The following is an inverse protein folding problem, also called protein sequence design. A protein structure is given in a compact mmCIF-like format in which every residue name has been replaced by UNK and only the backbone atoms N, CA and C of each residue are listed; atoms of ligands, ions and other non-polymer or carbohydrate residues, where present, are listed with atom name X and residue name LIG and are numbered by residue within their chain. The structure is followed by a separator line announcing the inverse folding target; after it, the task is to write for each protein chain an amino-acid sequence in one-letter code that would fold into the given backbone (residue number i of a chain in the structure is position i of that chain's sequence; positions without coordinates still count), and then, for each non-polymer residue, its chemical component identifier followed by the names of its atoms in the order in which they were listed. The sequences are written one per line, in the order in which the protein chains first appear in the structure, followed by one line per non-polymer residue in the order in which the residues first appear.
data_IF_746404236164
#
_entry.id   IF_746404236164
#
_cell.length_a   1.000
_cell.length_b   1.000
_cell.length_c   1.000
_cell.angle_alpha   90.00
_cell.angle_beta   90.00
_cell.angle_gamma   90.00
#
_symmetry.space_group_name_H-M   'P 1'
#
loop_
_entity.id
_entity.type
_entity.pdbx_description
1 polymer ?
#
# COMPACT_ATOMS: atom_id res chain seq x y z
N UNK A 1 9.38 12.07 23.51
CA UNK A 1 9.21 13.58 24.46
C UNK A 1 9.19 14.45 23.96
N UNK A 2 10.02 15.21 22.72
CA UNK A 2 10.16 16.62 22.31
C UNK A 2 9.31 16.53 20.95
N UNK A 3 9.22 15.36 20.24
CA UNK A 3 8.20 14.90 19.36
C UNK A 3 7.01 14.84 19.59
N UNK A 4 6.48 14.50 20.95
CA UNK A 4 5.17 14.18 21.45
C UNK A 4 4.48 15.50 21.87
N UNK A 5 5.73 16.62 22.24
CA UNK A 5 5.07 17.39 22.66
C UNK A 5 4.79 18.14 21.27
N UNK A 6 5.13 18.44 20.75
CA UNK A 6 5.39 19.30 19.27
C UNK A 6 3.98 18.59 18.38
N UNK A 7 3.97 17.44 18.24
CA UNK A 7 2.58 16.83 17.78
C UNK A 7 1.22 17.28 18.25
N UNK A 8 1.20 17.48 19.81
CA UNK A 8 0.33 17.66 20.36
C UNK A 8 -0.12 18.91 20.73
N UNK A 9 1.05 20.12 20.03
CA UNK A 9 0.76 21.17 19.99
C UNK A 9 0.09 21.74 18.28
N UNK A 10 0.83 20.90 17.38
CA UNK A 10 -0.13 20.43 16.09
C UNK A 10 -1.25 20.63 16.31
N UNK A 11 -2.06 19.57 16.76
CA UNK A 11 -3.08 19.05 17.19
C UNK A 11 -4.24 19.87 17.75
N UNK A 12 -3.75 20.63 19.05
CA UNK A 12 -4.59 21.41 19.88
C UNK A 12 -4.91 22.60 18.61
N UNK A 13 -3.51 22.95 17.95
CA UNK A 13 -3.85 24.12 16.52
C UNK A 13 -4.89 24.38 15.74
N UNK A 14 -4.82 22.48 15.52
CA UNK A 14 -5.64 22.64 14.26
C UNK A 14 -6.98 21.85 14.74
N UNK A 15 -7.30 21.69 16.01
CA UNK A 15 -8.31 21.93 16.87
C UNK A 15 -9.27 22.94 16.97
N UNK A 16 -8.46 24.19 17.34
CA UNK A 16 -8.69 25.57 17.53
C UNK A 16 -9.36 25.91 16.17
N UNK A 17 -8.28 25.88 14.66
CA UNK A 17 -8.81 26.05 14.06
C UNK A 17 -10.18 25.40 13.39
N UNK A 18 -10.33 23.90 13.18
CA UNK A 18 -11.68 23.70 13.18
C UNK A 18 -12.88 23.84 13.60
N UNK A 19 -12.80 24.35 15.16
CA UNK A 19 -13.72 25.18 15.68
C UNK A 19 -13.63 26.23 15.40
N UNK A 20 -13.19 27.31 15.07
CA UNK A 20 -13.00 28.32 13.91
C UNK A 20 -13.31 28.58 12.52
N UNK A 21 -14.04 27.28 12.01
CA UNK A 21 -13.92 27.10 10.48
C UNK A 21 -12.48 27.94 9.69
N UNK A 22 -11.31 27.55 9.99
CA UNK A 22 -10.70 28.25 9.89
C UNK A 22 -9.19 27.05 9.05
N UNK A 23 -9.79 25.68 8.82
CA UNK A 23 -8.68 24.81 8.37
C UNK A 23 -8.39 24.63 7.18
N UNK A 24 -6.87 24.56 6.84
CA UNK A 24 -6.51 24.68 5.38
C UNK A 24 -7.43 24.32 4.60
N UNK A 25 -7.75 24.04 3.32
CA UNK A 25 -8.68 23.23 1.96
C UNK A 25 -7.44 22.03 1.78
N UNK A 26 -6.12 22.03 1.81
CA UNK A 26 -5.09 21.05 1.77
C UNK A 26 -4.72 20.70 3.25
N UNK A 27 -3.73 19.84 3.17
CA UNK A 27 -3.20 19.22 4.92
C UNK A 27 -2.25 18.13 4.06
N UNK A 28 -1.01 18.28 4.18
CA UNK A 28 0.07 17.27 3.72
C UNK A 28 0.56 16.24 5.15
N UNK A 29 0.42 15.07 5.29
CA UNK A 29 0.96 14.92 6.37
C UNK A 29 2.03 13.79 5.34
N UNK A 30 2.83 13.70 6.63
CA UNK A 30 4.03 12.99 6.42
C UNK A 30 4.35 11.86 7.28
N UNK A 31 3.54 10.54 7.31
CA UNK A 31 3.98 10.19 8.02
C UNK A 31 5.44 9.21 8.47
N UNK A 32 5.96 9.12 9.40
CA UNK A 32 7.22 8.37 9.40
C UNK A 32 6.94 7.12 10.16
N UNK A 33 8.19 6.43 9.93
CA UNK A 33 8.30 4.49 10.64
C UNK A 33 7.36 4.00 11.71
N UNK A 34 7.86 5.27 12.84
CA UNK A 34 7.43 5.18 14.00
C UNK A 34 5.70 5.26 14.41
N UNK A 35 5.17 6.05 13.05
CA UNK A 35 3.95 6.53 13.05
C UNK A 35 2.77 5.15 13.31
N UNK A 36 3.60 3.53 12.87
CA UNK A 36 2.70 2.64 12.89
C UNK A 36 2.82 1.51 14.39
N UNK A 37 3.64 2.19 15.36
CA UNK A 37 3.64 2.01 16.61
C UNK A 37 2.38 1.38 17.26
N UNK A 38 1.63 0.58 16.93
CA UNK A 38 -0.10 -0.22 17.61
C UNK A 38 0.11 -0.38 18.73
N UNK A 39 1.48 -0.49 19.81
CA UNK A 39 1.54 -0.83 21.28
C UNK A 39 0.86 0.45 22.07
N UNK A 40 0.76 1.18 21.35
CA UNK A 40 -0.42 2.49 21.89
C UNK A 40 -1.49 1.81 21.59
N UNK A 41 -2.03 2.02 23.21
CA UNK A 41 -3.72 1.86 23.41
C UNK A 41 -4.53 2.59 22.32
N UNK A 42 -5.46 1.11 21.51
CA UNK A 42 -6.69 1.96 20.29
C UNK A 42 -7.98 2.85 21.00
N UNK A 43 -7.90 3.24 22.26
CA UNK A 43 -7.99 4.69 22.81
C UNK A 43 -7.79 6.31 22.89
N UNK A 44 -6.21 5.68 22.42
CA UNK A 44 -5.32 7.23 21.43
C UNK A 44 -6.37 7.38 20.20
N UNK A 45 -7.35 8.29 19.86
CA UNK A 45 -7.75 8.45 18.76
C UNK A 45 -6.98 8.75 17.84
N UNK A 46 -6.32 8.65 16.78
CA UNK A 46 -5.67 9.43 15.83
C UNK A 46 -4.99 10.09 16.06
N UNK A 47 -3.67 10.07 16.06
CA UNK A 47 -3.43 11.43 16.13
C UNK A 47 -2.93 11.90 15.10
N UNK A 48 -3.57 11.49 13.95
CA UNK A 48 -3.34 12.40 12.61
C UNK A 48 -4.02 13.31 12.06
N UNK A 49 -3.66 13.91 11.60
CA UNK A 49 -4.66 15.65 11.28
C UNK A 49 -5.45 14.90 9.77
N UNK A 50 -5.45 13.84 9.78
CA UNK A 50 -6.58 12.87 9.13
C UNK A 50 -7.80 13.22 9.72
N UNK A 51 -7.95 13.33 11.27
CA UNK A 51 -8.98 13.19 12.18
C UNK A 51 -10.33 14.57 11.50
N UNK A 52 -9.34 15.18 11.22
CA UNK A 52 -10.27 17.06 10.58
C UNK A 52 -10.40 17.20 9.30
N UNK A 53 -10.04 16.31 8.39
CA UNK A 53 -10.32 16.35 6.88
C UNK A 53 -11.92 15.21 6.63
N UNK A 54 -12.47 15.91 5.48
CA UNK A 54 -14.01 14.97 5.03
C UNK A 54 -13.17 14.22 3.91
N UNK A 55 -12.41 14.29 3.22
CA UNK A 55 -11.32 13.83 2.13
C UNK A 55 -9.90 13.74 2.05
N UNK A 56 -9.62 12.36 2.17
CA UNK A 56 -8.09 12.51 2.26
C UNK A 56 -7.68 11.27 1.42
N UNK A 57 -6.47 11.50 1.16
CA UNK A 57 -5.80 10.68 -0.35
C UNK A 57 -4.43 9.88 0.69
N UNK A 58 -4.41 8.56 0.70
CA UNK A 58 -3.40 7.68 1.21
C UNK A 58 -2.55 7.44 0.50
N UNK A 59 -1.34 7.88 0.42
CA UNK A 59 -0.13 7.14 -0.52
C UNK A 59 0.55 6.58 -0.10
N UNK A 60 0.59 5.15 -0.33
CA UNK A 60 1.81 3.84 0.78
C UNK A 60 2.73 3.58 -0.45
N UNK A 61 4.27 4.52 -0.26
CA UNK A 61 5.07 4.37 -1.90
C UNK A 61 6.09 3.15 -0.92
N UNK A 62 5.68 2.23 -1.35
CA UNK A 62 6.39 0.76 -1.66
C UNK A 62 7.89 0.69 -2.08
N UNK A 63 9.28 0.61 -1.31
CA UNK A 63 10.43 0.65 -1.69
C UNK A 63 11.42 -1.08 -1.25
N UNK A 64 12.17 -1.54 -1.95
CA UNK A 64 12.67 -2.66 -1.54
C UNK A 64 13.16 -2.01 -0.84
N UNK A 65 14.03 -3.28 0.04
CA UNK A 65 15.06 -2.94 1.73
C UNK A 65 15.98 -2.42 1.26
N UNK A 66 16.57 -3.16 0.13
CA UNK A 66 17.79 -2.92 -0.56
C UNK A 66 17.79 -2.02 -1.08
N UNK A 67 17.18 -1.22 -1.63
CA UNK A 67 17.32 -0.23 -2.74
C UNK A 67 17.08 1.27 -2.00
N UNK A 68 16.03 1.15 -0.47
CA UNK A 68 16.37 1.83 0.72
C UNK A 68 17.59 2.01 1.36
N UNK A 69 18.18 1.20 1.20
CA UNK A 69 19.76 1.18 1.72
C UNK A 69 20.66 2.08 0.81
N UNK A 70 20.51 1.44 -0.34
CA UNK A 70 21.45 2.26 -1.44
C UNK A 70 21.14 3.74 -1.74
N UNK A 71 19.57 4.30 -1.68
CA UNK A 71 19.12 5.50 -1.88
C UNK A 71 19.50 6.30 -0.14
N UNK A 72 19.83 5.89 1.08
CA UNK A 72 19.71 6.47 2.07
C UNK A 72 21.53 6.55 2.08
N UNK A 73 22.36 5.48 1.89
CA UNK A 73 24.04 6.02 0.89
C UNK A 73 24.06 7.37 0.28
N UNK A 74 23.55 7.08 -1.05
CA UNK A 74 23.63 8.47 -2.19
C UNK A 74 22.94 9.87 -1.35
N UNK A 75 22.27 9.75 -0.40
CA UNK A 75 21.67 11.08 0.87
C UNK A 75 22.60 11.13 1.04
N UNK A 76 23.51 9.85 2.07
CA UNK A 76 24.55 10.35 2.97
C UNK A 76 25.22 11.13 2.16
N UNK A 77 25.88 10.77 0.80
CA UNK A 77 26.91 11.37 0.53
C UNK A 77 26.54 12.94 0.19
N UNK A 78 25.54 13.27 -0.38
CA UNK A 78 24.70 14.66 -0.79
C UNK A 78 24.33 15.06 0.53
N UNK A 79 24.49 14.85 1.82
CA UNK A 79 23.74 15.90 3.05
C UNK A 79 24.85 15.82 4.41
N UNK A 80 25.84 14.88 3.99
CA UNK A 80 26.36 14.38 5.23
C UNK A 80 25.78 13.66 6.48
N UNK A 81 24.68 12.64 6.35
CA UNK A 81 24.30 12.45 7.32
C UNK A 81 23.48 11.16 7.14
N UNK A 82 24.53 10.16 7.65
CA UNK A 82 24.25 8.75 7.32
C UNK A 82 23.32 8.45 8.01
N UNK A 83 22.52 6.59 8.07
CA UNK A 83 22.11 6.39 8.82
C UNK A 83 22.90 4.53 9.18
N UNK A 84 22.88 3.82 9.83
CA UNK A 84 23.13 2.72 10.03
C UNK A 84 22.24 1.46 9.42
N UNK A 85 22.93 0.26 8.72
CA UNK A 85 21.95 -0.04 8.02
C UNK A 85 21.06 -0.74 8.40
N UNK A 86 21.60 -1.61 9.22
CA UNK A 86 20.73 -1.91 10.64
C UNK A 86 19.49 -2.08 11.04
N UNK A 87 20.00 -0.61 11.26
CA UNK A 87 18.71 0.04 11.89
C UNK A 87 17.89 0.76 10.94
N UNK A 88 17.93 0.92 9.97
CA UNK A 88 17.79 0.96 8.28
C UNK A 88 16.68 0.00 8.00
N UNK A 89 17.33 -1.28 7.92
CA UNK A 89 16.56 -2.60 8.02
C UNK A 89 15.17 -2.79 8.82
N UNK A 90 16.00 -2.49 10.30
CA UNK A 90 14.87 -2.61 11.35
C UNK A 90 13.54 -1.80 11.36
N UNK A 91 13.82 -0.68 10.75
CA UNK A 91 12.71 0.23 11.04
C UNK A 91 12.40 0.14 9.55
N UNK A 92 12.30 -0.54 8.18
CA UNK A 92 11.71 -1.07 6.97
C UNK A 92 10.66 -2.60 7.81
N UNK A 93 11.20 -3.35 8.30
CA UNK A 93 10.25 -4.49 9.06
C UNK A 93 9.24 -3.77 10.24
N UNK A 94 9.18 -3.06 10.72
CA UNK A 94 8.47 -2.04 11.60
C UNK A 94 7.73 -1.66 10.81
N UNK A 95 7.67 -0.85 9.89
CA UNK A 95 7.04 0.07 9.01
C UNK A 95 5.72 -1.15 8.17
N UNK A 96 6.41 -2.14 7.53
CA UNK A 96 5.54 -2.90 6.72
C UNK A 96 4.96 -3.68 7.55
N UNK A 97 5.10 -4.63 9.14
CA UNK A 97 4.40 -5.17 10.14
C UNK A 97 3.17 -4.18 10.51
N UNK A 98 3.43 -2.55 10.76
CA UNK A 98 2.22 -2.08 11.59
C UNK A 98 1.18 -1.37 10.35
N UNK A 99 2.09 -1.01 9.12
CA UNK A 99 0.91 -0.81 8.09
C UNK A 99 -0.36 -1.45 7.57
N UNK A 100 -0.31 -2.36 7.67
CA UNK A 100 -1.83 -2.78 7.70
C UNK A 100 -2.77 -2.51 9.07
N UNK A 101 -2.04 -2.40 9.81
CA UNK A 101 -2.99 -2.11 11.30
C UNK A 101 -3.38 -0.93 11.31
N UNK A 102 -2.56 -0.04 10.46
CA UNK A 102 -2.82 1.30 9.89
C UNK A 102 -4.01 1.48 8.78
N UNK A 103 -3.54 0.61 8.08
CA UNK A 103 -4.52 0.85 6.69
C UNK A 103 -5.77 0.23 7.12
N UNK A 104 -6.19 -0.84 6.79
CA UNK A 104 -7.92 -1.55 7.44
C UNK A 104 -8.47 -0.97 7.80
N UNK A 105 -8.07 -0.46 9.76
CA UNK A 105 -9.05 0.83 10.22
C UNK A 105 -9.28 2.11 9.73
N UNK A 106 -8.64 2.67 8.60
CA UNK A 106 -8.57 4.07 8.24
C UNK A 106 -8.99 3.71 7.00
N UNK A 107 -9.09 3.20 5.75
CA UNK A 107 -9.90 2.38 4.89
C UNK A 107 -11.08 2.07 4.92
N UNK A 108 -11.48 1.36 5.86
CA UNK A 108 -13.17 0.80 6.42
C UNK A 108 -13.75 1.91 6.97
N UNK A 109 -13.05 3.12 7.45
CA UNK A 109 -14.25 4.23 8.48
C UNK A 109 -15.38 4.61 7.51
N UNK A 110 -16.19 4.46 7.72
CA UNK A 110 -17.39 4.99 6.99
C UNK A 110 -17.74 6.48 7.18
N UNK A 111 -16.77 7.36 8.56
CA UNK A 111 -16.74 8.78 8.42
C UNK A 111 -16.09 9.45 7.89
N UNK A 112 -15.34 9.39 6.43
CA UNK A 112 -14.93 9.79 5.65
C UNK A 112 -14.78 9.64 4.20
N UNK A 113 -14.59 10.29 3.44
CA UNK A 113 -14.31 9.92 1.64
C UNK A 113 -12.58 9.81 2.24
N UNK A 114 -12.18 8.36 1.89
CA UNK A 114 -10.95 7.97 1.68
C UNK A 114 -10.31 7.17 0.58
N UNK A 115 -9.84 7.93 -0.22
CA UNK A 115 -8.78 7.19 -1.28
C UNK A 115 -7.70 6.84 -0.57
N UNK A 116 -6.87 5.61 -1.56
CA UNK A 116 -5.57 5.13 -1.19
C UNK A 116 -5.00 4.73 -2.18
N UNK A 117 -3.65 4.64 -2.50
CA UNK A 117 -3.19 4.36 -3.37
C UNK A 117 -1.61 3.37 -3.07
N UNK A 118 -1.50 2.50 -3.49
CA UNK A 118 0.24 1.63 -2.99
C UNK A 118 0.90 2.16 -4.60
N UNK A 119 2.52 2.57 -4.07
CA UNK A 119 2.98 3.14 -5.10
C UNK A 119 4.28 2.08 -5.43
N UNK A 120 4.56 1.59 -6.49
CA UNK A 120 5.94 0.81 -6.56
C UNK A 120 7.01 2.02 -6.79
N UNK A 121 8.29 2.63 -5.97
CA UNK A 121 9.51 3.33 -6.14
C UNK A 121 10.47 2.80 -6.59
N UNK A 122 10.50 1.54 -6.93
CA UNK A 122 11.60 0.68 -7.58
C UNK A 122 12.21 1.46 -8.88
N UNK A 123 11.43 2.51 -9.59
CA UNK A 123 11.72 3.50 -10.49
C UNK A 123 12.77 4.18 -10.07
N UNK A 124 14.00 4.64 -11.27
CA UNK A 124 15.01 5.79 -11.09
C UNK A 124 14.69 7.14 -10.36
N UNK A 125 15.66 7.56 -9.69
CA UNK A 125 14.98 9.02 -9.33
C UNK A 125 14.91 9.64 -10.02
N UNK A 126 13.27 10.38 -10.14
CA UNK A 126 12.74 11.51 -11.09
C UNK A 126 11.77 10.68 -11.73
N UNK A 127 11.63 9.40 -11.85
CA UNK A 127 10.85 8.67 -12.20
C UNK A 127 9.34 9.14 -11.84
N UNK A 128 8.22 8.76 -12.71
CA UNK A 128 6.94 8.69 -11.80
C UNK A 128 7.02 7.01 -11.36
N UNK A 129 6.47 6.85 -10.42
CA UNK A 129 6.52 5.64 -9.74
C UNK A 129 5.25 4.99 -10.23
N UNK A 130 4.98 3.26 -10.33
CA UNK A 130 4.08 2.53 -10.68
C UNK A 130 2.98 2.00 -9.47
N UNK A 131 1.66 2.13 -10.26
CA UNK A 131 0.58 1.78 -9.58
C UNK A 131 0.67 0.37 -9.03
N UNK A 132 0.65 0.04 -8.00
CA UNK A 132 0.59 -1.43 -7.22
C UNK A 132 -0.91 -2.03 -7.09
N UNK A 133 -1.71 -0.89 -6.81
CA UNK A 133 -3.21 -1.20 -5.98
C UNK A 133 -3.66 0.59 -5.86
N UNK A 134 -4.71 0.97 -5.77
CA UNK A 134 -5.83 1.56 -5.41
C UNK A 134 -7.04 1.52 -4.96
N UNK A 135 -7.93 2.64 -4.26
CA UNK A 135 -9.29 2.31 -4.11
C UNK A 135 -9.90 3.58 -3.42
N UNK A 136 -11.14 3.27 -3.16
CA UNK A 136 -11.80 4.25 -2.43
C UNK A 136 -13.06 3.72 -1.37
N UNK A 137 -13.01 3.72 -0.52
CA UNK A 137 -14.41 3.44 0.78
C UNK A 137 -14.55 1.84 0.31
N UNK A 138 -14.02 1.14 1.04
CA UNK A 138 -14.29 -0.51 1.00
C UNK A 138 -14.56 -1.12 -0.66
N UNK A 139 -13.77 -0.39 -1.46
CA UNK A 139 -13.29 -1.12 -3.06
C UNK A 139 -11.70 -0.95 -3.02
N UNK A 140 -11.30 -1.79 -3.47
CA UNK A 140 -9.66 -2.03 -4.27
C UNK A 140 -9.89 -2.51 -5.22
N UNK A 141 -8.77 -1.70 -6.31
CA UNK A 141 -8.73 -2.63 -7.50
C UNK A 141 -7.12 -2.98 -7.48
N UNK A 142 -6.52 -4.52 -7.53
CA UNK A 142 -5.03 -4.38 -7.71
C UNK A 142 -4.84 -4.58 -8.77
N UNK A 143 -3.39 -3.77 -9.01
CA UNK A 143 -2.79 -4.11 -10.51
C UNK A 143 -1.64 -4.75 -10.60
N UNK A 144 -1.09 -5.00 -9.50
CA UNK A 144 0.44 -6.24 -9.50
C UNK A 144 0.21 -6.69 -7.93
N UNK A 145 0.07 -8.37 -8.00
CA UNK A 145 -0.13 -9.05 -6.66
C UNK A 145 1.50 -9.21 -6.37
N UNK A 146 2.43 -9.20 -7.29
CA UNK A 146 3.46 -9.41 -6.97
C UNK A 146 3.95 -8.02 -6.37
N UNK A 147 4.17 -6.80 -6.85
CA UNK A 147 4.17 -6.10 -5.58
C UNK A 147 3.72 -5.71 -4.72
N UNK A 148 2.26 -6.08 -4.37
CA UNK A 148 1.75 -5.58 -3.19
C UNK A 148 1.75 -6.81 -2.13
N UNK A 149 2.23 -8.06 -2.47
CA UNK A 149 3.21 -9.01 -1.80
C UNK A 149 4.48 -8.98 -1.42
N UNK A 150 4.90 -7.59 -1.59
CA UNK A 150 6.11 -6.86 -1.27
C UNK A 150 6.22 -6.15 0.34
N UNK A 151 4.27 -6.04 0.62
CA UNK A 151 4.13 -5.80 1.48
C UNK A 151 4.93 -6.87 3.21
N UNK A 152 4.55 -8.26 2.24
CA UNK A 152 4.65 -9.27 3.30
C UNK A 152 6.59 -9.28 3.43
N UNK A 153 6.65 -10.08 2.38
CA UNK A 153 7.69 -10.46 1.98
C UNK A 153 8.88 -9.32 2.86
N UNK A 154 8.76 -7.87 3.05
CA UNK A 154 9.66 -7.23 3.67
C UNK A 154 9.60 -7.25 4.72
N UNK A 155 8.45 -7.44 5.75
CA UNK A 155 8.97 -8.12 7.11
C UNK A 155 10.41 -8.97 7.36
N UNK A 156 10.06 -9.97 6.43
CA UNK A 156 11.44 -11.14 6.46
C UNK A 156 12.92 -10.82 6.42
N UNK A 157 13.13 -9.14 6.13
CA UNK A 157 14.90 -8.69 5.97
C UNK A 157 15.51 -9.32 6.90
N UNK A 158 16.80 -9.66 6.17
CA UNK A 158 18.02 -9.58 7.18
C UNK A 158 18.13 -8.59 7.58
N UNK A 159 18.51 -8.07 8.92
CA UNK A 159 18.72 -7.14 9.53
C UNK A 159 20.22 -6.98 9.91
N UNK A 160 21.14 -7.86 9.59
CA UNK A 160 22.36 -8.56 9.77
C UNK A 160 22.76 -8.43 8.07
N UNK A 161 22.83 -8.35 7.06
CA UNK A 161 23.08 -8.11 5.89
C UNK A 161 24.72 -7.47 5.67
N UNK A 162 25.49 -7.50 4.93
CA UNK A 162 26.57 -7.21 4.62
C UNK A 162 26.57 -6.86 3.06
N UNK A 163 25.79 -7.27 2.41
CA UNK A 163 25.80 -7.49 0.87
C UNK A 163 23.84 -7.03 0.73
N UNK A 164 24.03 -6.62 -0.61
CA UNK A 164 22.09 -6.19 -1.03
C UNK A 164 21.68 -7.45 -1.11
N UNK A 165 22.36 -8.53 -1.94
CA UNK A 165 21.87 -9.65 -1.86
C UNK A 165 21.62 -10.57 -0.80
N UNK A 166 21.89 -10.24 0.22
CA UNK A 166 21.54 -10.85 1.43
C UNK A 166 20.50 -10.33 2.13
N UNK A 167 19.73 -8.69 1.88
CA UNK A 167 18.91 -8.37 2.46
C UNK A 167 17.62 -9.52 1.63
N UNK A 168 17.23 -10.05 1.57
CA UNK A 168 15.85 -11.07 1.36
C UNK A 168 16.21 -12.10 1.23
N UNK A 169 15.49 -12.99 1.75
CA UNK A 169 16.15 -14.55 1.94
C UNK A 169 15.63 -14.95 0.11
N UNK A 170 16.69 -16.17 -0.12
CA UNK A 170 16.69 -16.53 -1.41
C UNK A 170 15.07 -17.18 -1.56
N UNK A 171 15.09 -17.57 -0.54
CA UNK A 171 13.69 -18.04 -0.92
C UNK A 171 12.49 -18.07 0.18
N UNK A 172 11.96 -16.57 -0.23
CA UNK A 172 10.81 -15.92 0.89
C UNK A 172 9.76 -17.14 1.07
N UNK A 173 9.14 -17.95 2.13
CA UNK A 173 7.98 -18.17 2.45
C UNK A 173 6.93 -17.26 1.77
N UNK A 174 6.44 -16.95 0.82
CA UNK A 174 5.21 -16.04 0.69
C UNK A 174 4.14 -16.49 1.07
N UNK A 175 3.88 -15.80 2.56
CA UNK A 175 2.53 -15.72 3.14
C UNK A 175 1.20 -15.42 2.53
N UNK A 176 1.41 -14.54 1.73
CA UNK A 176 0.34 -13.76 1.13
C UNK A 176 -0.77 -13.36 1.82
N UNK A 177 -0.16 -12.74 3.30
CA UNK A 177 -0.82 -12.91 4.82
C UNK A 177 -2.17 -11.01 4.33
N UNK A 178 -1.23 -10.74 3.45
CA UNK A 178 -1.60 -9.02 3.64
C UNK A 178 -2.45 -8.77 2.25
N UNK A 179 -2.51 -9.50 0.96
CA UNK A 179 -3.16 -10.07 -0.14
C UNK A 179 -4.63 -10.66 0.24
N UNK A 180 -4.74 -12.16 1.09
CA UNK A 180 -5.22 -12.77 1.83
C UNK A 180 -6.80 -11.69 2.36
N UNK A 181 -6.01 -10.75 3.59
CA UNK A 181 -6.67 -9.68 4.31
C UNK A 181 -7.24 -8.58 3.47
N UNK A 182 -6.90 -8.23 2.52
CA UNK A 182 -7.25 -7.65 1.52
C UNK A 182 -8.61 -7.93 0.81
N UNK A 183 -8.88 -9.41 0.84
CA UNK A 183 -9.86 -9.91 -0.11
C UNK A 183 -10.64 -10.02 0.72
N UNK A 184 -10.85 -10.67 2.19
CA UNK A 184 -11.46 -10.98 3.16
C UNK A 184 -11.83 -9.80 4.07
N UNK A 185 -11.18 -9.04 4.01
CA UNK A 185 -11.65 -7.38 4.84
C UNK A 185 -12.00 -6.11 4.01
N UNK A 186 -11.73 -5.68 2.41
CA UNK A 186 -12.47 -5.22 1.96
C UNK A 186 -13.69 -5.29 1.03
N UNK A 187 -15.33 -5.18 1.26
CA UNK A 187 -15.84 -5.37 0.38
C UNK A 187 -15.59 -5.96 -1.17
N UNK A 188 -15.13 -5.00 -1.78
CA UNK A 188 -15.07 -5.57 -3.32
C UNK A 188 -13.72 -5.31 -3.42
N UNK A 189 -12.88 -6.56 -4.06
CA UNK A 189 -11.59 -6.39 -4.89
C UNK A 189 -11.76 -6.88 -6.29
N UNK A 190 -11.27 -5.70 -6.99
CA UNK A 190 -10.86 -6.27 -8.64
C UNK A 190 -9.33 -6.29 -8.76
N UNK A 191 -9.13 -7.66 -9.34
CA UNK A 191 -8.15 -8.07 -10.19
C UNK A 191 -8.28 -7.40 -11.62
N UNK A 192 -6.73 -6.18 -12.12
CA UNK A 192 -6.87 -6.01 -13.31
C UNK A 192 -5.34 -6.25 -13.97
N UNK A 193 -5.22 -5.92 -15.18
CA UNK A 193 -3.77 -6.35 -15.66
C UNK A 193 -3.57 -4.95 -15.22
N UNK A 194 -1.88 -4.45 -14.91
CA UNK A 194 -1.60 -3.37 -14.97
C UNK A 194 -1.07 -2.56 -16.25
N UNK A 195 -1.19 -3.02 -17.24
CA UNK A 195 -0.73 -2.52 -18.66
C UNK A 195 -1.52 -2.16 -19.30
N UNK A 196 -2.89 -3.36 -19.29
CA UNK A 196 -4.22 -2.74 -20.01
C UNK A 196 -5.05 -2.46 -19.48
N UNK A 197 -5.05 -2.71 -17.78
CA UNK A 197 -6.48 -2.08 -16.82
C UNK A 197 -7.84 -3.34 -17.10
N UNK A 198 -7.39 -4.13 -18.11
CA UNK A 198 -8.14 -5.35 -18.16
C UNK A 198 -8.44 -6.13 -16.85
N UNK A 199 -9.71 -5.82 -16.41
CA UNK A 199 -10.41 -6.86 -15.70
C UNK A 199 -10.62 -8.43 -15.64
N UNK A 200 -9.64 -9.36 -15.03
CA UNK A 200 -9.86 -10.31 -15.13
C UNK A 200 -10.08 -11.18 -13.62
N UNK A 201 -10.11 -10.65 -12.67
CA UNK A 201 -11.13 -11.19 -11.04
C UNK A 201 -12.11 -10.14 -10.51
N UNK A 202 -12.45 -10.39 -10.08
CA UNK A 202 -13.48 -9.44 -8.84
C UNK A 202 -13.82 -10.87 -7.97
N UNK A 203 -13.59 -10.38 -6.50
CA UNK A 203 -14.45 -10.68 -5.56
C UNK A 203 -15.47 -9.89 -4.72
N UNK A 204 -16.48 -10.27 -3.68
CA UNK A 204 -17.17 -9.53 -3.13
C UNK A 204 -17.24 -10.45 -1.69
N UNK A 205 -16.79 -9.63 -0.68
CA UNK A 205 -16.86 -9.60 0.32
C UNK A 205 -16.42 -11.36 0.78
N UNK A 206 -14.90 -11.46 0.12
CA UNK A 206 -14.26 -12.26 0.16
C UNK A 206 -14.73 -14.37 -0.83
N UNK A 207 -15.66 -13.52 -1.68
CA UNK A 207 -16.30 -14.40 -2.10
C UNK A 207 -16.00 -13.91 -3.54
N UNK A 208 -15.20 -14.90 -4.63
CA UNK A 208 -15.25 -14.79 -6.06
C UNK A 208 -16.31 -14.65 -7.10
N UNK A 209 -16.73 -13.53 -7.32
CA UNK A 209 -17.96 -13.45 -8.50
C UNK A 209 -16.95 -13.51 -9.94
N UNK A 210 -16.03 -12.60 -9.85
CA UNK A 210 -15.75 -12.59 -11.80
C UNK A 210 -14.28 -13.47 -11.94
N UNK A 211 -14.28 -14.40 -13.14
CA UNK A 211 -13.21 -14.95 -13.11
C UNK A 211 -13.10 -14.66 -15.00
N UNK A 212 -12.07 -13.99 -15.34
CA UNK A 212 -11.50 -14.13 -16.97
C UNK A 212 -10.07 -14.72 -17.34
N UNK A 213 -9.32 -16.02 -16.83
CA UNK A 213 -8.18 -16.45 -17.15
C UNK A 213 -7.59 -16.21 -17.91
N UNK A 214 -8.15 -15.77 -19.08
CA UNK A 214 -7.39 -15.10 -20.96
C UNK A 214 -7.09 -13.92 -20.66
N UNK A 215 -7.69 -12.98 -19.64
CA UNK A 215 -7.02 -11.94 -19.38
C UNK A 215 -6.41 -11.56 -18.72
N UNK A 216 -6.45 -12.73 -17.67
CA UNK A 216 -4.69 -12.52 -16.81
C UNK A 216 -3.54 -12.09 -17.24
N UNK A 217 -2.52 -11.59 -16.51
CA UNK A 217 -1.30 -11.57 -16.63
C UNK A 217 -0.64 -13.23 -16.84
N UNK A 218 0.01 -13.47 -18.04
CA UNK A 218 0.65 -14.89 -18.57
C UNK A 218 1.53 -15.16 -17.59
N UNK A 219 1.76 -16.20 -16.96
CA UNK A 219 2.18 -16.58 -16.21
C UNK A 219 2.43 -18.31 -15.93
N UNK A 220 3.84 -18.21 -15.92
CA UNK A 220 4.40 -19.46 -16.07
C UNK A 220 3.73 -21.30 -15.09
N UNK A 221 3.41 -21.86 -15.53
CA UNK A 221 2.68 -22.42 -14.42
C UNK A 221 3.46 -22.81 -13.20
N UNK A 222 2.96 -22.78 -12.22
CA UNK A 222 3.89 -22.20 -10.81
C UNK A 222 4.61 -21.34 -10.22
N UNK A 223 4.65 -20.18 -11.30
CA UNK A 223 5.44 -18.76 -11.21
C UNK A 223 4.04 -17.96 -10.36
N UNK A 224 5.08 -17.16 -9.43
CA UNK A 224 4.05 -16.13 -8.77
C UNK A 224 2.93 -16.13 -8.71
N UNK A 225 2.50 -15.13 -10.16
CA UNK A 225 1.33 -14.87 -9.87
C UNK A 225 0.13 -16.16 -9.99
N UNK A 226 0.42 -17.26 -10.50
CA UNK A 226 -0.14 -18.73 -10.35
C UNK A 226 -0.07 -19.24 -9.10
N UNK A 227 0.94 -18.91 -8.18
CA UNK A 227 0.71 -19.36 -6.66
C UNK A 227 0.27 -18.35 -5.91
N UNK A 228 0.08 -17.48 -6.14
CA UNK A 228 -0.94 -15.91 -5.43
C UNK A 228 -1.98 -16.31 -6.09
N UNK A 229 -2.63 -16.03 -6.77
CA UNK A 229 -4.14 -16.51 -6.97
C UNK A 229 -4.48 -17.72 -6.64
N UNK A 230 -3.93 -19.19 -6.52
CA UNK A 230 -4.00 -20.08 -5.77
C UNK A 230 -4.51 -20.01 -4.22
N UNK A 231 -3.39 -19.63 -3.90
CA UNK A 231 -3.24 -19.23 -2.19
C UNK A 231 -4.85 -18.14 -1.91
N UNK A 232 -5.39 -17.51 -2.93
CA UNK A 232 -6.41 -16.28 -3.06
C UNK A 232 -7.70 -17.13 -3.01
N UNK A 233 -7.61 -18.70 -3.20
CA UNK A 233 -8.54 -19.63 -3.84
C UNK A 233 -9.28 -19.24 -5.11
N UNK A 234 -8.43 -19.00 -6.45
CA UNK A 234 -8.90 -18.47 -7.59
C UNK A 234 -9.37 -19.72 -8.39
N UNK A 235 -9.69 -21.06 -7.53
CA UNK A 235 -10.11 -22.05 -8.49
C UNK A 235 -11.50 -22.79 -7.78
N UNK A 236 -11.90 -21.79 -6.67
CA UNK A 236 -13.04 -22.25 -5.72
C UNK A 236 -14.09 -21.88 -6.80
N UNK A 237 -15.22 -21.87 -5.74
CA UNK A 237 -16.34 -21.60 -6.39
C UNK A 237 -16.53 -20.17 -6.82
N UNK A 238 -17.62 -20.12 -7.63
CA UNK A 238 -18.02 -18.77 -8.43
C UNK A 238 -19.13 -18.40 -8.16
N UNK A 239 -19.33 -17.34 -7.32
CA UNK A 239 -20.93 -16.78 -7.48
C UNK A 239 -21.04 -15.98 -8.77
N UNK A 240 -21.08 -16.43 -9.93
CA UNK A 240 -21.23 -15.89 -10.95
C UNK A 240 -21.83 -14.25 -11.37
N UNK A 241 -21.21 -13.15 -11.65
CA UNK A 241 -21.56 -11.77 -11.48
C UNK A 241 -21.28 -11.01 -13.03
N UNK A 242 -22.11 -10.20 -13.27
CA UNK A 242 -21.85 -9.50 -14.26
C UNK A 242 -20.28 -8.97 -13.99
N UNK A 243 -19.34 -8.50 -15.39
CA UNK A 243 -17.73 -8.20 -15.23
C UNK A 243 -17.83 -6.98 -14.62
N UNK A 244 -17.16 -6.72 -13.68
CA UNK A 244 -16.84 -4.99 -12.96
C UNK A 244 -16.43 -4.80 -14.23
N UNK A 245 -16.73 -3.49 -14.10
CA UNK A 245 -16.13 -1.97 -15.25
C UNK A 245 -15.64 -1.19 -14.25
N UNK A 246 -14.20 -0.97 -14.84
CA UNK A 246 -13.04 -0.12 -15.12
C UNK A 246 -13.24 1.40 -14.92
N UNK A 247 -13.48 2.59 -14.81
CA UNK A 247 -13.55 3.66 -15.22
C UNK A 247 -12.03 4.14 -15.08
N UNK A 248 -11.17 3.58 -16.41
CA UNK A 248 -9.92 4.22 -16.03
C UNK A 248 -9.60 5.12 -16.36
N UNK A 249 -10.59 6.26 -16.82
CA UNK A 249 -10.16 7.96 -16.85
C UNK A 249 -10.87 8.59 -15.56
N UNK A 250 -11.25 7.76 -14.55
CA UNK A 250 -11.91 8.21 -13.70
C UNK A 250 -10.64 7.96 -12.47
N UNK A 251 -10.50 6.90 -12.81
CA UNK A 251 -9.85 6.34 -11.51
C UNK A 251 -8.42 7.33 -11.67
N UNK A 252 -7.62 7.38 -13.02
CA UNK A 252 -6.84 8.21 -13.57
C UNK A 252 -6.15 9.57 -12.45
N UNK A 253 -7.55 10.26 -12.42
CA UNK A 253 -7.48 11.51 -11.70
C UNK A 253 -6.98 11.29 -10.58
N UNK A 254 -7.75 10.18 -9.71
CA UNK A 254 -7.12 9.93 -8.53
C UNK A 254 -6.17 9.03 -8.21
N UNK A 255 -5.24 9.06 -9.08
CA UNK A 255 -4.00 7.74 -9.25
C UNK A 255 -3.06 9.03 -9.32
N UNK A 256 -1.52 8.68 -8.85
CA UNK A 256 -0.50 9.53 -8.93
C UNK A 256 0.46 8.76 -9.92
N UNK A 257 0.28 6.61 -9.90
CA UNK A 257 1.35 6.13 -10.49
C UNK A 257 1.17 6.14 -11.92
N UNK A 258 1.41 5.53 -12.80
CA UNK A 258 1.88 4.90 -13.57
C UNK A 258 0.71 3.59 -13.74
N UNK A 259 0.24 3.44 -14.98
CA UNK A 259 -0.46 2.59 -15.24
C UNK A 259 -1.80 2.43 -16.20
N UNK A 260 -2.73 1.39 -16.78
CA UNK A 260 -3.55 1.10 -17.64
C UNK A 260 -3.14 1.89 -19.30
N UNK A 261 -1.92 2.03 -19.26
CA UNK A 261 -1.28 3.04 -20.43
C UNK A 261 -1.64 2.62 -22.08
N UNK A 262 -1.67 1.14 -21.94
CA UNK A 262 -1.85 0.25 -23.29
C UNK A 262 -3.67 0.25 -23.38
N UNK A 263 -3.83 0.31 -24.47
CA UNK A 263 -5.29 -0.41 -24.98
C UNK A 263 -5.28 -1.76 -24.54
N UNK A 264 -6.24 -2.31 -23.93
CA UNK A 264 -7.01 -3.65 -24.32
C UNK A 264 -6.78 -4.48 -25.53
N UNK A 265 -6.36 -5.24 -25.69
CA UNK A 265 -6.07 -6.28 -26.73
C UNK A 265 -7.38 -6.70 -27.50
#
# INVERSE_FOLDING_TARGET
QELEIIDRKLDRHMEAKALGQALPHVLIDRFRFDSFDTSQDSSKTSQLLTRFSDTVFLFFVITPPADTVERSWKRGLQTGRFKAVDDLLYHNIEAYSGMPNLFFPTVLSASKTMHFEFLDNSVALGERPRTIAFGRNGQMTILDLARLNDIDRFRNVNVAATRPEEVLPEDPEDSFAFLAACLRRIPEVILADHATAAVYGATRNGKWIYRAPADAPRSAAGGFEARCLAALGWDGPLDAADPPRLDVEAERRLTLGAWGERAAP
#
